data_IF_022336905773
#
_entry.id   IF_022336905773
#
_cell.length_a   1.000
_cell.length_b   1.000
_cell.length_c   1.000
_cell.angle_alpha   90.00
_cell.angle_beta   90.00
_cell.angle_gamma   90.00
#
_symmetry.space_group_name_H-M   'P 1'
#
loop_
_entity.id
_entity.type
_entity.pdbx_description
1 polymer ?
#
# COMPACT_ATOMS: atom_id res chain seq x y z
N UNK A 1 -18.81 5.51 10.01
CA UNK A 1 -19.21 5.53 9.01
C UNK A 1 -18.30 6.61 8.28
N UNK A 2 -19.33 8.05 8.69
CA UNK A 2 -18.79 8.93 7.84
C UNK A 2 -17.66 9.74 8.56
N UNK A 3 -17.12 9.37 9.73
CA UNK A 3 -15.53 9.84 10.50
C UNK A 3 -14.67 9.33 9.60
N UNK A 4 -14.40 8.07 9.51
CA UNK A 4 -13.85 7.37 8.39
C UNK A 4 -13.74 8.16 7.39
N UNK A 5 -15.10 7.96 6.40
CA UNK A 5 -14.90 8.91 5.43
C UNK A 5 -14.98 9.90 4.81
N UNK A 6 -14.77 11.07 6.31
CA UNK A 6 -13.95 12.15 6.21
C UNK A 6 -12.61 12.32 6.35
N UNK A 7 -11.95 11.48 7.07
CA UNK A 7 -10.78 11.24 7.42
C UNK A 7 -9.87 10.87 6.17
N UNK A 8 -10.74 9.83 5.33
CA UNK A 8 -10.18 9.36 4.09
C UNK A 8 -10.32 10.33 3.36
N UNK A 9 -11.62 11.53 3.12
CA UNK A 9 -11.63 12.17 1.84
C UNK A 9 -10.86 13.59 2.22
N UNK A 10 -10.52 14.06 3.41
CA UNK A 10 -9.06 14.67 4.27
C UNK A 10 -8.09 14.50 3.02
N UNK A 11 -7.85 13.31 2.45
CA UNK A 11 -6.08 13.33 2.21
C UNK A 11 -6.64 13.50 0.41
N UNK A 12 -7.96 13.99 -0.24
CA UNK A 12 -8.36 14.73 -1.61
C UNK A 12 -7.61 15.87 -1.66
N UNK A 13 -7.18 16.86 -0.66
CA UNK A 13 -7.16 17.93 -0.20
C UNK A 13 -5.50 17.94 -0.78
N UNK A 14 -5.11 17.08 -0.81
CA UNK A 14 -3.70 16.74 -1.14
C UNK A 14 -3.24 17.43 -2.81
N UNK A 15 -2.16 18.63 -2.58
CA UNK A 15 -1.86 18.68 -3.77
C UNK A 15 -0.44 17.50 -4.82
N UNK A 16 -0.37 17.83 -5.97
CA UNK A 16 0.58 17.09 -6.86
C UNK A 16 1.69 16.78 -6.51
N UNK A 17 2.52 18.16 -5.63
CA UNK A 17 3.84 17.76 -4.99
C UNK A 17 3.89 16.70 -3.80
N UNK A 18 2.86 17.25 -2.82
CA UNK A 18 2.37 16.14 -1.72
C UNK A 18 2.34 14.55 -2.13
N UNK A 19 1.62 14.26 -3.26
CA UNK A 19 1.30 13.28 -3.98
C UNK A 19 2.35 12.67 -4.05
N UNK A 20 3.50 13.09 -4.95
CA UNK A 20 4.71 12.68 -5.40
C UNK A 20 5.51 12.70 -4.47
N UNK A 21 5.50 13.40 -3.30
CA UNK A 21 6.37 13.18 -2.59
C UNK A 21 5.98 12.09 -1.35
N UNK A 22 4.80 11.79 -1.47
CA UNK A 22 4.25 10.80 -0.69
C UNK A 22 4.67 9.45 -0.59
N UNK A 23 5.21 9.24 -2.20
CA UNK A 23 5.88 7.89 -2.56
C UNK A 23 6.86 7.60 -1.58
N UNK A 24 7.75 8.87 -1.49
CA UNK A 24 8.66 8.23 -0.43
C UNK A 24 8.61 8.56 0.76
N UNK A 25 7.86 9.77 1.07
CA UNK A 25 7.64 9.78 2.36
C UNK A 25 6.87 8.57 3.30
N UNK A 26 6.23 7.95 2.74
CA UNK A 26 5.53 6.34 3.11
C UNK A 26 5.99 5.22 2.77
N UNK A 27 7.20 5.37 2.77
CA UNK A 27 8.22 4.44 2.99
C UNK A 27 8.55 3.77 4.20
N UNK A 28 8.66 2.38 4.83
CA UNK A 28 8.60 2.10 5.75
C UNK A 28 9.91 2.36 6.88
N UNK A 29 9.72 3.12 8.12
CA UNK A 29 10.11 3.62 8.84
C UNK A 29 11.43 4.60 8.73
N UNK A 30 12.02 4.60 7.27
CA UNK A 30 12.68 5.80 7.26
C UNK A 30 12.08 6.98 5.97
N UNK A 31 10.71 6.41 5.78
CA UNK A 31 10.38 7.71 4.51
C UNK A 31 10.27 9.03 5.13
N UNK A 32 10.03 8.94 6.18
CA UNK A 32 9.60 10.82 6.49
C UNK A 32 11.18 11.09 6.65
N UNK A 33 11.55 10.80 7.74
CA UNK A 33 13.67 11.17 7.42
C UNK A 33 14.04 11.17 6.07
N UNK A 34 13.88 10.68 4.91
CA UNK A 34 14.65 10.42 3.30
C UNK A 34 13.45 12.02 2.93
N UNK A 35 12.01 11.79 3.60
CA UNK A 35 11.48 13.03 2.64
C UNK A 35 12.16 14.33 3.47
N UNK A 36 12.43 14.45 4.38
CA UNK A 36 13.20 15.92 5.46
C UNK A 36 14.17 16.27 4.80
N UNK A 37 15.22 15.30 4.42
CA UNK A 37 16.25 15.44 3.52
C UNK A 37 16.27 15.82 2.42
N UNK A 38 15.24 15.47 1.53
CA UNK A 38 15.13 15.44 0.28
C UNK A 38 14.48 16.56 -0.44
N UNK A 39 13.40 17.22 0.66
CA UNK A 39 12.13 17.85 0.38
C UNK A 39 11.66 19.03 0.99
N UNK A 40 11.50 20.48 1.00
CA UNK A 40 11.55 21.33 1.67
C UNK A 40 10.14 20.80 2.61
N UNK A 41 9.99 21.23 3.43
CA UNK A 41 8.61 20.63 4.96
C UNK A 41 7.44 20.80 4.34
N UNK A 42 7.28 22.25 3.38
CA UNK A 42 5.84 22.35 2.75
C UNK A 42 5.49 21.28 2.03
N UNK A 43 6.18 20.25 1.81
CA UNK A 43 6.32 19.24 0.51
C UNK A 43 5.40 17.81 1.31
N UNK A 44 5.35 17.86 2.81
CA UNK A 44 5.58 16.68 3.36
C UNK A 44 4.89 16.80 4.51
N UNK A 45 4.97 18.07 5.17
CA UNK A 45 4.36 18.20 6.81
C UNK A 45 2.96 17.38 6.62
N UNK A 46 2.47 18.04 5.97
CA UNK A 46 0.51 17.96 5.85
C UNK A 46 0.35 16.08 5.68
N UNK A 47 1.74 15.61 4.92
CA UNK A 47 1.50 13.82 4.99
C UNK A 47 1.56 12.98 6.41
N UNK A 48 1.93 14.00 7.10
CA UNK A 48 1.88 13.19 8.62
C UNK A 48 0.90 13.16 9.87
N UNK A 49 1.21 13.21 10.46
CA UNK A 49 -0.16 13.08 11.85
C UNK A 49 0.01 14.40 12.88
N UNK A 50 0.85 15.78 12.28
CA UNK A 50 0.66 16.51 13.07
C UNK A 50 -0.57 17.55 12.84
N UNK A 51 -0.97 18.41 13.30
CA UNK A 51 -2.33 19.26 13.67
C UNK A 51 -2.21 20.18 12.45
N UNK A 52 -1.51 20.32 11.03
CA UNK A 52 -1.28 20.26 9.75
C UNK A 52 -1.76 19.29 9.19
N UNK A 53 -1.35 18.12 9.58
CA UNK A 53 -2.14 16.69 8.65
C UNK A 53 -3.39 16.63 8.04
N UNK A 54 -3.55 16.13 7.01
CA UNK A 54 -4.67 15.53 6.29
C UNK A 54 -5.59 14.78 6.92
N UNK A 55 -5.17 14.03 7.85
CA UNK A 55 -5.69 13.49 8.10
C UNK A 55 -6.70 13.95 9.94
N UNK A 56 -5.77 14.83 10.55
CA UNK A 56 -6.54 15.76 11.31
C UNK A 56 -7.66 17.00 10.14
N UNK A 57 -7.14 17.39 8.94
CA UNK A 57 -7.88 18.27 7.91
C UNK A 57 -9.25 17.76 7.91
N UNK A 58 -8.95 16.35 7.51
CA UNK A 58 -10.50 14.94 7.47
C UNK A 58 -11.08 15.48 9.17
N UNK A 59 -10.36 15.15 9.42
CA UNK A 59 -11.04 15.09 11.23
C UNK A 59 -11.96 16.17 11.35
N UNK A 60 -11.57 17.61 11.58
CA UNK A 60 -11.61 18.37 12.35
C UNK A 60 -12.69 19.42 11.06
N UNK A 61 -11.56 19.75 10.15
CA UNK A 61 -12.36 20.68 8.89
C UNK A 61 -13.14 20.03 8.07
N UNK A 62 -13.29 18.99 7.54
CA UNK A 62 -14.31 18.18 6.86
C UNK A 62 -15.90 17.88 7.25
N UNK A 63 -15.23 17.10 8.60
CA UNK A 63 -16.72 16.62 9.34
C UNK A 63 -17.32 17.65 10.10
N UNK A 64 -16.80 19.08 10.25
CA UNK A 64 -17.65 20.35 10.57
C UNK A 64 -18.23 20.97 8.93
N UNK A 65 -17.65 20.82 7.96
CA UNK A 65 -18.17 21.40 6.95
C UNK A 65 -19.60 20.22 6.52
N UNK A 66 -19.08 18.91 7.05
CA UNK A 66 -20.07 17.98 6.05
C UNK A 66 -21.52 18.05 7.38
N UNK A 67 -21.31 18.12 8.40
CA UNK A 67 -21.98 18.54 9.45
C UNK A 67 -23.02 20.33 9.50
N UNK A 68 -22.34 20.85 8.98
CA UNK A 68 -22.55 22.25 8.61
C UNK A 68 -23.23 22.33 6.97
N UNK A 69 -23.38 21.14 6.56
CA UNK A 69 -24.41 21.64 4.95
C UNK A 69 -25.62 22.05 4.98
N UNK A 70 -26.12 22.24 3.56
CA UNK A 70 -27.61 22.67 2.96
C UNK A 70 -28.13 21.46 3.71
N UNK A 71 -29.17 21.81 3.86
CA UNK A 71 -30.91 21.11 4.33
C UNK A 71 -30.93 20.33 2.89
N UNK A 72 -31.12 19.21 2.94
CA UNK A 72 -31.56 17.85 1.89
C UNK A 72 -30.42 17.06 1.72
N UNK A 73 -29.07 17.11 2.29
CA UNK A 73 -28.19 16.05 2.07
C UNK A 73 -27.89 15.46 3.61
N UNK A 74 -27.15 13.80 3.71
CA UNK A 74 -26.78 13.39 4.45
C UNK A 74 -25.19 14.00 4.49
N UNK A 75 -24.53 13.77 5.90
CA UNK A 75 -23.18 14.07 5.75
C UNK A 75 -22.24 13.49 5.05
N UNK A 76 -22.48 11.91 4.98
CA UNK A 76 -22.10 11.34 3.89
C UNK A 76 -22.18 11.15 2.46
N UNK A 77 -23.55 11.90 1.71
CA UNK A 77 -23.71 11.82 1.03
C UNK A 77 -23.10 13.25 0.45
N UNK A 78 -22.84 14.35 1.55
CA UNK A 78 -22.09 15.48 1.21
C UNK A 78 -20.29 15.32 0.55
N UNK A 79 -20.33 14.14 1.72
CA UNK A 79 -18.54 13.76 1.34
C UNK A 79 -18.58 13.31 -0.01
N UNK A 80 -19.32 12.12 -0.04
CA UNK A 80 -19.45 11.24 -1.12
C UNK A 80 -19.57 11.94 -2.63
N UNK A 81 -20.16 12.62 -2.94
CA UNK A 81 -20.77 13.80 -3.88
C UNK A 81 -19.60 14.74 -3.84
N UNK A 82 -18.98 15.47 -2.99
CA UNK A 82 -18.30 16.68 -3.37
C UNK A 82 -16.49 16.30 -3.22
N UNK A 83 -16.16 14.93 -2.54
CA UNK A 83 -15.05 14.56 -2.15
C UNK A 83 -14.51 13.52 -2.93
N UNK A 84 -15.79 12.62 -3.52
CA UNK A 84 -15.50 11.40 -4.34
C UNK A 84 -15.85 11.05 -5.72
N UNK A 85 -17.12 11.80 -6.03
CA UNK A 85 -17.50 11.67 -7.04
C UNK A 85 -17.54 13.35 -7.95
N UNK A 86 -17.21 14.46 -7.69
CA UNK A 86 -16.35 15.33 -8.43
C UNK A 86 -15.37 15.27 -8.89
N UNK A 87 -14.05 14.41 -8.19
CA UNK A 87 -13.26 14.52 -8.78
C UNK A 87 -12.76 12.92 -8.29
N UNK A 88 -13.07 12.10 -9.39
CA UNK A 88 -12.91 10.88 -9.29
C UNK A 88 -10.96 10.14 -9.56
N UNK A 89 -10.88 11.05 -10.51
CA UNK A 89 -9.36 10.85 -10.53
C UNK A 89 -8.03 10.99 -9.63
N UNK A 90 -8.44 12.28 -8.73
CA UNK A 90 -7.79 12.33 -7.57
C UNK A 90 -8.27 11.72 -6.64
N UNK A 91 -9.22 11.41 -6.47
CA UNK A 91 -9.29 10.24 -5.48
C UNK A 91 -8.99 9.05 -5.34
N UNK A 92 -8.46 8.05 -6.91
CA UNK A 92 -7.71 7.46 -7.21
C UNK A 92 -6.78 7.06 -7.12
N UNK A 93 -6.00 8.08 -7.29
CA UNK A 93 -4.37 8.30 -7.55
C UNK A 93 -4.08 8.83 -5.76
N UNK A 94 -4.81 9.68 -4.85
CA UNK A 94 -4.64 9.70 -3.32
C UNK A 94 -5.08 8.29 -2.65
N UNK A 95 -5.40 7.47 -3.67
CA UNK A 95 -6.51 5.41 -2.96
C UNK A 95 -4.91 5.13 -3.00
N UNK A 96 -4.47 5.12 -4.72
CA UNK A 96 -3.03 4.55 -5.16
C UNK A 96 -1.93 4.63 -4.04
N UNK A 97 -1.82 5.95 -3.60
CA UNK A 97 -0.80 6.37 -2.55
C UNK A 97 -1.00 5.62 -1.49
N UNK A 98 -1.84 6.20 -0.72
CA UNK A 98 -2.70 4.96 0.44
C UNK A 98 -2.36 3.50 0.64
N UNK A 99 -2.79 3.14 -0.73
CA UNK A 99 -2.60 1.51 -0.92
C UNK A 99 -0.75 1.42 -0.81
N UNK A 100 -0.25 2.01 -1.65
CA UNK A 100 1.10 2.00 -1.16
C UNK A 100 1.66 2.10 0.33
N UNK A 101 1.43 3.18 1.18
CA UNK A 101 1.54 3.08 2.53
C UNK A 101 1.14 2.21 3.19
N UNK A 102 -0.29 1.49 3.13
CA UNK A 102 -0.98 0.30 3.45
C UNK A 102 0.66 -1.22 2.93
N UNK A 103 0.57 -1.02 1.95
CA UNK A 103 1.30 -2.25 1.30
C UNK A 103 2.75 -3.04 2.49
N UNK A 104 2.95 -1.82 3.40
CA UNK A 104 4.50 -2.21 4.54
C UNK A 104 3.88 -2.85 5.58
N UNK A 105 3.75 -4.20 5.35
CA UNK A 105 3.54 -4.95 6.84
C UNK A 105 5.17 -5.42 6.83
N UNK A 106 4.53 -5.39 8.40
CA UNK A 106 6.45 -5.68 8.83
C UNK A 106 7.05 -5.00 8.77
N UNK A 107 7.39 -3.85 8.16
CA UNK A 107 7.97 -2.58 8.01
C UNK A 107 8.92 -3.25 6.69
N UNK A 108 10.18 -3.42 7.28
CA UNK A 108 11.73 -3.43 6.27
C UNK A 108 10.98 -5.01 5.93
N UNK A 109 10.50 -6.11 6.26
CA UNK A 109 9.90 -7.45 5.86
C UNK A 109 9.45 -7.30 4.55
N UNK A 110 8.33 -6.28 4.76
CA UNK A 110 7.26 -5.82 3.53
C UNK A 110 7.71 -5.80 2.54
N UNK A 111 8.64 -4.82 2.95
CA UNK A 111 9.27 -3.58 1.56
C UNK A 111 9.99 -4.75 0.71
N UNK A 112 11.16 -5.85 1.39
CA UNK A 112 11.74 -7.03 1.22
C UNK A 112 10.87 -7.62 0.34
N UNK A 113 9.79 -8.36 0.63
CA UNK A 113 8.91 -9.35 0.02
C UNK A 113 8.62 -8.38 -1.30
N UNK A 114 7.71 -7.16 -1.19
CA UNK A 114 7.69 -6.58 -2.37
C UNK A 114 8.54 -6.46 -3.60
N UNK A 115 9.97 -6.10 -3.19
CA UNK A 115 11.68 -6.09 -4.02
C UNK A 115 11.45 -7.33 -4.84
N UNK A 116 11.30 -8.36 -3.62
CA UNK A 116 11.45 -9.75 -4.23
C UNK A 116 10.56 -10.87 -5.30
N UNK A 117 9.16 -10.22 -5.07
CA UNK A 117 8.20 -10.42 -5.81
C UNK A 117 8.41 -10.90 -7.47
N UNK A 118 9.38 -9.94 -8.47
CA UNK A 118 9.25 -10.44 -9.61
C UNK A 118 10.76 -11.40 -9.79
N UNK A 119 11.49 -11.67 -8.22
CA UNK A 119 12.64 -12.88 -7.90
C UNK A 119 11.38 -14.41 -8.00
N UNK A 120 10.91 -14.21 -7.30
CA UNK A 120 9.92 -15.26 -6.85
C UNK A 120 9.09 -15.41 -8.11
N UNK A 121 8.21 -14.53 -8.93
CA UNK A 121 7.73 -14.94 -10.08
C UNK A 121 8.87 -15.60 -11.11
N UNK A 122 9.83 -15.18 -11.56
CA UNK A 122 10.74 -15.54 -12.25
C UNK A 122 11.46 -16.95 -11.49
N UNK A 123 11.65 -17.33 -10.60
CA UNK A 123 11.89 -18.57 -10.07
C UNK A 123 10.48 -19.83 -10.00
N UNK A 124 9.40 -18.90 -9.79
CA UNK A 124 8.28 -19.90 -9.93
C UNK A 124 8.00 -20.75 -11.01
N UNK A 125 7.73 -21.98 -10.79
CA UNK A 125 7.57 -22.61 -12.19
C UNK A 125 6.36 -22.29 -12.66
N UNK A 126 6.26 -22.58 -14.48
CA UNK A 126 5.03 -21.89 -14.90
C UNK A 126 3.70 -22.61 -14.48
N UNK A 127 3.47 -23.81 -13.49
CA UNK A 127 2.41 -24.64 -13.40
C UNK A 127 1.93 -23.90 -11.73
N UNK A 128 2.59 -23.25 -11.35
CA UNK A 128 2.25 -22.46 -10.07
C UNK A 128 2.29 -21.16 -10.08
N UNK A 129 2.46 -20.59 -10.93
CA UNK A 129 1.96 -19.31 -11.38
C UNK A 129 0.79 -19.08 -11.41
N UNK A 130 -0.22 -19.64 -12.19
CA UNK A 130 -1.64 -18.75 -11.40
C UNK A 130 -2.15 -19.33 -10.46
N UNK A 131 -1.74 -20.39 -9.82
CA UNK A 131 -2.59 -20.27 -8.12
C UNK A 131 -1.43 -19.51 -7.12
N UNK A 132 -0.24 -18.83 -7.71
CA UNK A 132 0.24 -17.51 -6.88
C UNK A 132 -0.49 -16.21 -7.31
N UNK A 133 -0.80 -15.92 -8.39
CA UNK A 133 -1.66 -14.62 -8.66
C UNK A 133 -2.92 -14.80 -7.94
N UNK A 134 -3.51 -16.05 -8.21
CA UNK A 134 -4.70 -16.24 -6.96
C UNK A 134 -4.81 -16.14 -5.28
N UNK A 135 -3.70 -16.54 -4.84
CA UNK A 135 -3.12 -16.30 -3.81
C UNK A 135 -2.70 -14.62 -3.68
N UNK A 136 -2.39 -13.92 -4.98
CA UNK A 136 -1.80 -12.64 -4.22
C UNK A 136 -3.18 -11.70 -4.69
N UNK A 137 -4.21 -12.19 -5.61
CA UNK A 137 -5.50 -10.80 -5.91
C UNK A 137 -5.85 -10.61 -4.83
N UNK A 138 -6.44 -11.60 -4.17
CA UNK A 138 -7.56 -11.34 -3.48
C UNK A 138 -6.88 -10.14 -2.24
N UNK A 139 -5.96 -10.35 -1.45
CA UNK A 139 -5.16 -9.35 -0.51
C UNK A 139 -5.15 -7.99 -1.20
N UNK A 140 -4.35 -8.07 -2.66
CA UNK A 140 -4.40 -6.81 -3.43
C UNK A 140 -5.62 -6.36 -3.21
N UNK A 141 -6.20 -6.66 -3.47
CA UNK A 141 -8.03 -5.96 -4.12
C UNK A 141 -8.47 -5.42 -2.79
N UNK A 142 -8.28 -5.93 -1.25
CA UNK A 142 -8.84 -5.64 -0.75
C UNK A 142 -7.98 -4.65 -0.14
N UNK A 143 -6.29 -4.66 -0.07
CA UNK A 143 -5.48 -3.45 -0.22
C UNK A 143 -6.31 -2.48 -0.48
N UNK A 144 -6.64 -2.49 -1.63
CA UNK A 144 -6.93 -1.26 -2.92
C UNK A 144 -8.55 -1.10 -2.48
N UNK A 145 -9.39 -1.68 -1.87
CA UNK A 145 -10.61 -1.33 -1.93
C UNK A 145 -10.14 -0.66 -0.56
N UNK A 146 -9.66 -0.78 0.43
CA UNK A 146 -9.51 -0.15 1.82
C UNK A 146 -8.95 1.06 1.80
N UNK A 147 -8.31 1.04 1.23
CA UNK A 147 -7.27 2.81 0.60
C UNK A 147 -8.91 3.14 -0.26
N UNK A 148 -9.25 2.85 -0.95
CA UNK A 148 -10.52 4.24 -1.29
C UNK A 148 -11.20 4.15 -0.54
N UNK A 149 -11.90 3.64 0.78
CA UNK A 149 -12.60 4.13 1.47
C UNK A 149 -12.45 4.48 2.74
N UNK A 150 -11.05 4.16 3.51
CA UNK A 150 -10.27 4.31 4.55
C UNK A 150 -9.03 4.61 4.64
N UNK A 151 -8.56 5.37 5.51
CA UNK A 151 -7.11 5.68 5.56
C UNK A 151 -6.37 4.32 5.76
N UNK A 152 -5.73 3.87 4.82
CA UNK A 152 -4.84 2.67 4.70
C UNK A 152 -3.64 2.64 5.58
N UNK A 153 -3.37 2.11 6.51
CA UNK A 153 -1.91 1.46 7.09
C UNK A 153 -2.23 -0.07 7.33
N UNK A 154 -0.48 -0.04 7.24
CA UNK A 154 -0.45 -1.55 7.59
C UNK A 154 -0.58 -2.59 8.45
N UNK A 155 -1.23 -2.09 9.64
CA UNK A 155 -1.85 -3.40 10.17
C UNK A 155 -3.21 -3.59 9.85
N UNK A 156 -4.41 -2.84 9.05
CA UNK A 156 -5.14 -3.15 8.54
C UNK A 156 -5.40 -4.22 7.53
N UNK A 157 -4.13 -4.29 6.60
CA UNK A 157 -3.32 -5.59 5.41
C UNK A 157 -3.18 -6.61 6.12
N UNK A 158 -3.52 -6.96 7.02
CA UNK A 158 -2.80 -8.62 7.63
C UNK A 158 -2.94 -9.54 6.43
N UNK A 159 -3.96 -9.57 5.88
CA UNK A 159 -4.54 -10.08 4.52
C UNK A 159 -3.17 -10.68 3.86
N UNK A 160 -1.92 -9.71 3.67
CA UNK A 160 -1.05 -9.42 2.91
C UNK A 160 -0.20 -10.64 3.37
N UNK A 161 0.40 -10.63 5.01
CA UNK A 161 1.22 -11.57 5.32
C UNK A 161 1.33 -12.89 4.66
N UNK A 162 0.51 -13.89 4.57
CA UNK A 162 0.37 -14.98 3.55
C UNK A 162 1.03 -15.10 2.37
N UNK A 163 0.28 -13.95 1.40
CA UNK A 163 1.10 -13.58 0.38
C UNK A 163 2.66 -12.87 0.37
N UNK A 164 2.91 -12.43 0.98
CA UNK A 164 4.59 -11.79 0.99
C UNK A 164 5.16 -12.58 1.36
N UNK A 165 5.05 -13.93 2.59
CA UNK A 165 5.76 -14.93 3.12
C UNK A 165 5.68 -15.82 2.28
N UNK A 166 4.80 -16.16 1.05
CA UNK A 166 4.88 -16.88 0.06
C UNK A 166 6.17 -16.66 -0.69
N UNK A 167 5.86 -15.19 -1.07
CA UNK A 167 7.41 -14.64 -1.99
C UNK A 167 8.65 -14.95 -1.59
N UNK A 168 8.67 -14.47 0.05
CA UNK A 168 9.98 -14.68 0.58
C UNK A 168 10.75 -16.26 0.73
N UNK A 169 9.40 -17.12 0.71
CA UNK A 169 10.11 -18.69 0.65
C UNK A 169 10.30 -19.06 -0.21
N UNK A 170 9.23 -18.79 -1.86
CA UNK A 170 9.91 -19.09 -3.11
C UNK A 170 11.45 -18.63 -3.63
N UNK A 171 11.73 -17.48 -2.70
CA UNK A 171 12.99 -16.82 -2.90
C UNK A 171 14.40 -17.17 -2.63
N UNK A 172 14.12 -17.50 -0.96
CA UNK A 172 14.73 -18.39 -0.18
C UNK A 172 15.08 -19.76 -0.59
N UNK A 173 13.66 -20.54 -1.01
CA UNK A 173 14.05 -22.08 -1.40
C UNK A 173 14.73 -21.69 -2.93
N UNK A 174 14.33 -20.90 -3.95
CA UNK A 174 15.13 -20.90 -5.04
C UNK A 174 16.84 -20.89 -5.09
N UNK A 175 17.14 -19.54 -3.85
CA UNK A 175 18.57 -19.07 -3.85
C UNK A 175 19.22 -20.44 -3.10
N UNK A 176 18.67 -21.67 -2.49
CA UNK A 176 19.33 -22.38 -1.85
C UNK A 176 19.56 -23.70 -2.87
N UNK A 177 18.66 -23.67 -3.66
CA UNK A 177 18.70 -24.55 -4.65
C UNK A 177 19.82 -24.27 -5.37
N UNK A 178 20.11 -23.00 -5.67
CA UNK A 178 20.95 -22.31 -7.08
C UNK A 178 22.24 -22.37 -6.18
N UNK A 179 22.48 -22.49 -5.31
CA UNK A 179 23.42 -22.17 -4.48
C UNK A 179 24.44 -24.24 -4.01
N UNK A 180 23.20 -24.66 -4.16
CA UNK A 180 23.39 -26.59 -4.01
C UNK A 180 23.98 -26.88 -5.30
N UNK A 181 23.69 -26.17 -6.86
CA UNK A 181 23.46 -27.01 -7.64
C UNK A 181 24.87 -26.10 -8.27
N UNK A 182 25.50 -24.81 -7.94
CA UNK A 182 26.63 -24.38 -7.97
C UNK A 182 27.92 -25.08 -7.15
N UNK A 183 27.57 -25.47 -6.06
CA UNK A 183 28.50 -26.13 -4.52
C UNK A 183 29.07 -27.50 -5.36
N UNK A 184 27.98 -27.85 -5.51
CA UNK A 184 27.53 -29.49 -5.71
C UNK A 184 28.30 -30.04 -6.57
N UNK A 185 27.91 -29.48 -7.95
CA UNK A 185 28.02 -29.48 -9.67
C UNK A 185 27.06 -30.53 -9.79
N UNK A 186 26.01 -31.51 -9.13
CA UNK A 186 25.13 -32.39 -9.27
C UNK A 186 23.79 -32.05 -10.18
N UNK A 187 23.67 -32.16 -11.16
CA UNK A 187 21.91 -32.23 -11.61
C UNK A 187 20.89 -33.09 -10.73
N UNK A 188 20.12 -32.99 -10.42
CA UNK A 188 19.48 -34.01 -9.66
C UNK A 188 18.64 -35.41 -10.50
N UNK A 189 19.12 -35.08 -11.69
CA UNK A 189 18.55 -36.06 -12.76
C UNK A 189 18.83 -37.60 -13.38
N UNK A 190 20.07 -37.85 -12.62
CA UNK A 190 20.97 -39.05 -12.61
C UNK A 190 20.77 -40.10 -11.63
N UNK A 191 19.82 -39.95 -10.73
CA UNK A 191 19.50 -40.92 -9.87
C UNK A 191 17.85 -41.90 -9.94
N UNK A 192 17.44 -42.09 -11.32
CA UNK A 192 16.64 -42.94 -11.33
C UNK A 192 16.72 -43.89 -13.09
N UNK A 193 17.74 -44.95 -12.64
CA UNK A 193 17.87 -46.24 -13.79
C UNK A 193 18.77 -46.75 -13.51
N UNK A 194 18.44 -47.52 -12.19
CA UNK A 194 19.52 -48.81 -12.00
C UNK A 194 18.24 -50.06 -10.93
#
# INVERSE_FOLDING_TARGET
>A
LDLALAHRAGYNAMDYHEWLVGWIYYLPDFGDSLAADLFPPESYRRLGWGDEGLYVHGRDTLAAIASSRPEGLSPREYLLQRHVLDDPVKHLLVSLLLAWRGAFIGQYWGLLAWLLVPLAWRWLPPTSRLPFLLVLTPPLALLLAQSMISVSLGRYNISLIAPLVLVLTVTFSGLVERLRVGLLGTRPSERTDS
#
